data_IF_933748180401
#
_entry.id   IF_933748180401
#
_cell.length_a   1.000
_cell.length_b   1.000
_cell.length_c   1.000
_cell.angle_alpha   90.00
_cell.angle_beta   90.00
_cell.angle_gamma   90.00
#
_symmetry.space_group_name_H-M   'P 1'
#
loop_
_entity.id
_entity.type
_entity.pdbx_description
1 polymer ?
#
# COMPACT_ATOMS: atom_id res chain seq x y z
N UNK A 1 24.66 11.92 -0.06
CA UNK A 1 23.08 12.10 0.58
C UNK A 1 22.27 10.38 0.34
N UNK A 2 22.24 9.64 1.19
CA UNK A 2 21.94 8.04 1.23
C UNK A 2 20.58 8.73 0.82
N UNK A 3 20.19 7.21 0.20
CA UNK A 3 18.83 7.63 -0.32
C UNK A 3 17.56 6.77 0.56
N UNK A 4 16.82 8.23 0.67
CA UNK A 4 15.23 7.62 1.78
C UNK A 4 14.72 6.34 1.14
N UNK A 5 14.43 5.35 1.70
CA UNK A 5 14.04 3.72 1.31
C UNK A 5 12.64 4.29 1.07
N UNK A 6 12.28 4.07 -0.20
CA UNK A 6 10.56 3.75 -0.48
C UNK A 6 10.04 2.90 0.10
N UNK A 7 9.05 3.62 1.09
CA UNK A 7 8.31 2.87 1.99
C UNK A 7 7.34 1.84 1.47
N UNK A 8 7.28 0.95 1.23
CA UNK A 8 6.77 -0.28 0.62
C UNK A 8 5.23 0.13 1.41
N UNK A 9 4.75 1.07 0.24
CA UNK A 9 3.11 0.73 0.54
C UNK A 9 2.55 -0.72 -0.57
N UNK A 10 3.40 -1.18 -1.09
CA UNK A 10 3.18 -2.14 -1.90
C UNK A 10 1.95 -3.40 -1.81
N UNK A 11 2.01 -4.09 -0.38
CA UNK A 11 1.38 -5.41 0.11
C UNK A 11 -0.28 -5.35 -0.16
N UNK A 12 -0.59 -3.95 -0.53
CA UNK A 12 -2.45 -3.98 -0.92
C UNK A 12 -2.42 -3.43 -1.58
N UNK A 13 -1.55 -2.58 -2.53
CA UNK A 13 -1.84 -1.95 -4.10
C UNK A 13 -1.43 -3.24 -4.95
N UNK A 14 -0.72 -4.13 -4.65
CA UNK A 14 -0.18 -5.32 -5.33
C UNK A 14 -1.61 -5.97 -5.76
N UNK A 15 -2.05 -6.37 -4.43
CA UNK A 15 -3.64 -7.06 -4.33
C UNK A 15 -4.55 -6.48 -5.27
N UNK A 16 -4.77 -4.92 -5.25
CA UNK A 16 -5.65 -4.42 -5.91
C UNK A 16 -5.30 -4.54 -7.60
N UNK A 17 -3.84 -4.40 -7.90
CA UNK A 17 -3.54 -3.86 -8.90
C UNK A 17 -3.39 -5.06 -10.04
N UNK A 18 -4.15 -6.23 -9.76
CA UNK A 18 -3.98 -7.67 -10.22
C UNK A 18 -5.11 -7.67 -11.11
N UNK A 19 -6.41 -6.84 -10.49
CA UNK A 19 -7.82 -6.70 -11.13
C UNK A 19 -8.06 -5.40 -12.34
N UNK A 20 -6.92 -4.59 -12.67
CA UNK A 20 -7.39 -3.46 -13.45
C UNK A 20 -6.31 -3.81 -15.02
N UNK A 21 -6.87 -5.02 -15.12
CA UNK A 21 -6.57 -5.28 -17.12
C UNK A 21 -7.15 -4.15 -17.95
N UNK A 22 -6.50 -3.56 -19.01
CA UNK A 22 -6.77 -3.42 -20.06
C UNK A 22 -7.83 -1.92 -20.05
N UNK A 23 -6.87 -0.81 -20.48
CA UNK A 23 -7.62 0.92 -21.00
C UNK A 23 -6.56 1.42 -21.66
N UNK A 24 -6.09 1.31 -22.54
CA UNK A 24 -5.40 1.92 -23.59
C UNK A 24 -5.61 1.52 -25.27
N UNK A 25 -6.19 2.33 -26.17
CA UNK A 25 -6.58 2.42 -27.36
C UNK A 25 -5.94 3.13 -28.10
N UNK A 26 -5.91 2.85 -29.46
CA UNK A 26 -5.42 3.61 -31.01
C UNK A 26 -3.91 3.09 -31.16
N UNK A 27 -3.49 3.23 -32.47
CA UNK A 27 -4.14 2.79 -34.01
C UNK A 27 -3.20 2.06 -34.38
N UNK A 28 -3.17 1.38 -35.20
CA UNK A 28 -2.19 0.71 -36.47
C UNK A 28 -2.59 -0.75 -37.25
N UNK A 29 -3.34 -0.67 -38.26
CA UNK A 29 -3.97 -1.49 -39.36
C UNK A 29 -2.66 -2.04 -40.29
N UNK A 30 -2.37 -3.55 -40.57
CA UNK A 30 -3.81 -4.39 -41.37
C UNK A 30 -3.14 -5.92 -41.59
N UNK A 31 -4.27 -6.81 -41.59
CA UNK A 31 -4.66 -8.09 -42.50
C UNK A 31 -3.84 -8.93 -43.05
N UNK A 32 -4.77 -10.25 -42.39
CA UNK A 32 -4.29 -11.81 -42.77
C UNK A 32 -4.69 -12.51 -42.24
N UNK A 33 -5.66 -13.20 -43.08
CA UNK A 33 -5.79 -14.82 -42.86
C UNK A 33 -6.86 -14.98 -41.86
N UNK A 34 -7.80 -15.87 -42.47
CA UNK A 34 -8.57 -16.72 -41.98
C UNK A 34 -8.28 -18.11 -41.55
N UNK A 35 -8.50 -18.30 -39.94
CA UNK A 35 -8.55 -20.06 -40.07
C UNK A 35 -9.50 -20.03 -38.60
N UNK A 36 -9.93 -20.66 -38.43
CA UNK A 36 -11.55 -20.94 -37.42
C UNK A 36 -10.46 -21.63 -36.01
N UNK A 37 -11.06 -21.24 -34.69
CA UNK A 37 -11.40 -22.96 -34.25
C UNK A 37 -12.40 -22.23 -33.15
N UNK A 38 -13.68 -23.13 -33.36
CA UNK A 38 -14.61 -22.89 -32.96
C UNK A 38 -14.29 -22.97 -30.87
N UNK A 39 -13.80 -22.31 -30.03
CA UNK A 39 -14.18 -22.08 -28.84
C UNK A 39 -15.72 -22.07 -28.43
N UNK A 40 -16.05 -23.44 -27.36
CA UNK A 40 -17.11 -23.92 -27.00
C UNK A 40 -18.12 -22.46 -26.10
N UNK A 41 -18.94 -22.56 -26.24
CA UNK A 41 -19.91 -21.53 -25.66
C UNK A 41 -19.14 -21.80 -24.35
N UNK A 42 -18.66 -20.45 -23.50
CA UNK A 42 -18.68 -19.94 -22.33
C UNK A 42 -19.21 -18.75 -22.65
N UNK A 43 -20.36 -18.29 -21.30
CA UNK A 43 -21.18 -17.14 -21.15
C UNK A 43 -19.72 -16.09 -20.86
N UNK A 44 -19.86 -15.00 -21.52
CA UNK A 44 -18.84 -13.79 -20.98
C UNK A 44 -19.10 -13.30 -19.54
N UNK A 45 -20.16 -13.80 -18.78
CA UNK A 45 -20.46 -13.02 -17.13
C UNK A 45 -19.96 -14.26 -16.52
N UNK A 46 -18.91 -15.29 -16.37
CA UNK A 46 -18.61 -16.34 -15.46
C UNK A 46 -17.01 -16.41 -15.11
N UNK A 47 -16.27 -15.24 -15.78
CA UNK A 47 -14.81 -14.93 -14.76
C UNK A 47 -14.52 -13.66 -13.66
N UNK A 48 -15.52 -12.62 -13.80
CA UNK A 48 -15.21 -11.68 -12.91
C UNK A 48 -15.27 -12.03 -11.19
N UNK A 49 -16.40 -12.62 -10.91
CA UNK A 49 -16.50 -13.03 -9.55
C UNK A 49 -16.01 -13.81 -8.94
N UNK A 50 -15.71 -15.20 -9.75
CA UNK A 50 -15.18 -16.24 -9.30
C UNK A 50 -13.46 -15.72 -9.16
N UNK A 51 -12.86 -15.15 -10.14
CA UNK A 51 -11.41 -14.44 -10.07
C UNK A 51 -11.59 -13.56 -8.50
N UNK A 52 -12.80 -12.76 -8.36
CA UNK A 52 -12.41 -11.83 -6.73
C UNK A 52 -12.43 -12.63 -5.73
N UNK A 53 -13.02 -13.76 -6.22
CA UNK A 53 -13.16 -14.98 -4.52
C UNK A 53 -11.98 -15.63 -4.36
N UNK A 54 -10.82 -15.77 -5.46
CA UNK A 54 -9.88 -15.89 -5.63
C UNK A 54 -8.79 -15.21 -4.50
N UNK A 55 -9.19 -14.56 -5.63
CA UNK A 55 -8.19 -12.99 -4.95
C UNK A 55 -8.39 -13.09 -3.41
N UNK A 56 -9.90 -13.05 -2.52
CA UNK A 56 -9.78 -12.35 -1.61
C UNK A 56 -9.49 -13.78 -0.62
N UNK A 57 -9.82 -14.93 -0.98
CA UNK A 57 -9.22 -15.74 0.12
C UNK A 57 -7.73 -15.49 0.56
N UNK A 58 -6.84 -15.16 -0.56
CA UNK A 58 -5.62 -14.91 0.36
C UNK A 58 -5.40 -13.78 0.80
N UNK A 59 -5.79 -12.68 0.68
CA UNK A 59 -5.97 -11.81 1.48
C UNK A 59 -6.52 -11.78 2.55
N UNK A 60 -7.37 -12.64 2.96
CA UNK A 60 -7.91 -12.73 4.13
C UNK A 60 -7.21 -13.16 4.75
N UNK A 61 -6.28 -14.52 4.48
CA UNK A 61 -5.46 -15.10 5.31
C UNK A 61 -4.40 -14.52 5.40
N UNK A 62 -3.61 -13.74 4.85
CA UNK A 62 -2.60 -12.36 5.19
C UNK A 62 -2.52 -11.15 6.16
N UNK A 63 -4.58 -11.16 6.21
CA UNK A 63 -4.89 -10.04 6.82
C UNK A 63 -5.13 -10.57 8.44
N UNK A 64 -4.88 -12.00 8.20
CA UNK A 64 -5.86 -12.76 9.60
C UNK A 64 -3.70 -12.80 10.54
N UNK A 65 -2.77 -13.89 9.70
CA UNK A 65 -1.36 -13.47 9.75
C UNK A 65 -0.69 -12.19 10.40
N UNK A 66 -1.41 -10.70 9.73
CA UNK A 66 -0.99 -9.64 10.48
C UNK A 66 -1.63 -9.16 11.81
N UNK A 67 -2.71 -9.64 12.05
CA UNK A 67 -3.59 -9.59 13.11
C UNK A 67 -2.93 -10.67 14.46
N UNK A 68 -2.11 -11.46 14.10
CA UNK A 68 -1.54 -11.86 15.23
C UNK A 68 -0.71 -11.27 16.06
N UNK A 69 -0.87 -11.37 17.66
CA UNK A 69 -0.19 -10.55 18.85
C UNK A 69 1.38 -10.30 18.82
N UNK A 70 1.43 -11.35 18.41
CA UNK A 70 3.54 -11.53 19.00
C UNK A 70 4.10 -11.68 17.36
N UNK A 71 5.35 -11.03 17.53
CA UNK A 71 6.09 -10.87 16.13
C UNK A 71 6.83 -12.23 15.51
N UNK A 72 6.96 -13.21 16.66
CA UNK A 72 7.61 -15.00 15.87
C UNK A 72 6.02 -15.40 15.51
N UNK A 73 4.78 -15.11 16.01
CA UNK A 73 3.57 -15.69 15.52
C UNK A 73 2.95 -14.99 14.48
N UNK A 74 3.35 -13.77 13.80
CA UNK A 74 2.95 -13.16 12.76
C UNK A 74 4.06 -13.41 11.73
N UNK A 75 5.07 -13.46 12.05
CA UNK A 75 6.31 -14.20 11.21
C UNK A 75 6.03 -15.74 10.29
N UNK A 76 5.89 -16.28 11.44
CA UNK A 76 4.91 -17.66 11.54
C UNK A 76 4.15 -18.03 10.61
N UNK A 77 2.95 -17.18 10.39
CA UNK A 77 1.67 -17.33 10.13
C UNK A 77 2.27 -16.66 8.55
N UNK A 78 2.73 -15.43 8.16
CA UNK A 78 2.96 -14.77 6.91
C UNK A 78 3.81 -16.48 5.96
N UNK A 79 4.67 -16.72 6.83
CA UNK A 79 5.78 -17.59 5.90
C UNK A 79 4.80 -18.79 5.46
N UNK A 80 3.50 -19.41 6.59
CA UNK A 80 2.57 -20.61 5.72
C UNK A 80 2.19 -19.70 4.78
N UNK A 81 1.25 -18.57 4.69
CA UNK A 81 0.59 -18.31 4.10
C UNK A 81 1.54 -17.70 1.97
N UNK A 82 2.60 -17.52 2.41
CA UNK A 82 3.56 -16.93 1.65
C UNK A 82 3.90 -18.59 0.72
N UNK A 83 4.10 -19.76 1.57
CA UNK A 83 3.91 -20.78 0.40
C UNK A 83 2.56 -21.37 -0.20
N UNK A 84 1.59 -20.71 0.23
CA UNK A 84 0.51 -21.32 -0.27
C UNK A 84 0.11 -19.99 -1.34
N UNK A 85 0.26 -18.80 -1.22
CA UNK A 85 0.63 -17.91 -2.10
C UNK A 85 1.41 -18.00 -3.48
N UNK A 86 2.47 -18.54 -3.35
CA UNK A 86 3.75 -18.99 -4.28
C UNK A 86 3.08 -19.85 -5.04
N UNK A 87 1.95 -20.90 -4.95
CA UNK A 87 1.38 -21.83 -5.86
C UNK A 87 0.83 -21.46 -6.54
N UNK A 88 0.02 -20.06 -6.29
CA UNK A 88 -0.91 -18.95 -6.97
C UNK A 88 -0.57 -17.80 -8.06
N UNK A 89 0.60 -17.18 -7.15
CA UNK A 89 1.36 -16.00 -7.78
C UNK A 89 2.70 -15.93 -7.33
N UNK A 90 3.47 -16.29 -8.09
CA UNK A 90 5.23 -16.25 -7.81
C UNK A 90 5.45 -14.41 -7.44
N UNK A 91 4.84 -13.61 -7.98
CA UNK A 91 5.17 -12.21 -8.42
C UNK A 91 4.97 -11.82 -6.58
N UNK A 92 3.10 -12.18 -6.26
CA UNK A 92 2.77 -11.60 -5.10
C UNK A 92 3.91 -12.07 -3.98
N UNK A 93 4.34 -13.46 -3.76
CA UNK A 93 5.07 -13.95 -2.80
C UNK A 93 6.28 -13.12 -3.44
N UNK A 94 6.78 -12.91 -4.08
CA UNK A 94 8.25 -11.68 -4.13
C UNK A 94 7.81 -10.55 -3.39
N UNK A 95 6.74 -10.28 -3.52
CA UNK A 95 6.38 -8.36 -3.26
C UNK A 95 5.98 -8.97 -1.63
N UNK A 96 5.78 -9.94 -1.00
CA UNK A 96 5.51 -10.47 0.22
C UNK A 96 7.22 -10.78 0.92
N UNK A 97 8.02 -10.91 0.30
CA UNK A 97 9.43 -11.10 0.81
C UNK A 97 10.07 -9.79 0.69
N UNK A 98 9.89 -8.65 -0.07
CA UNK A 98 10.40 -8.06 -0.21
C UNK A 98 9.97 -6.52 1.39
N UNK A 99 8.59 -6.63 2.02
CA UNK A 99 8.35 -6.20 2.77
C UNK A 99 7.77 -6.88 4.09
N UNK A 100 8.14 -8.12 4.51
CA UNK A 100 7.70 -8.90 5.35
C UNK A 100 8.64 -8.22 7.09
N UNK A 101 9.45 -7.59 6.80
CA UNK A 101 10.45 -7.23 8.19
C UNK A 101 9.82 -6.18 8.76
N UNK A 102 9.56 -5.04 7.04
CA UNK A 102 8.93 -3.71 7.49
C UNK A 102 7.32 -3.27 7.48
N UNK A 103 6.85 -4.49 7.39
CA UNK A 103 5.41 -4.88 8.32
C UNK A 103 5.18 -5.52 9.09
N UNK A 104 6.34 -6.03 9.46
CA UNK A 104 6.09 -6.79 11.19
C UNK A 104 7.47 -5.67 12.35
N UNK A 105 7.55 -3.98 11.64
CA UNK A 105 8.11 -3.54 12.38
C UNK A 105 7.37 -3.63 13.53
N UNK A 106 5.83 -2.77 13.71
CA UNK A 106 4.93 -2.35 14.71
C UNK A 106 5.11 -3.48 16.23
N UNK A 107 4.99 -4.75 15.19
CA UNK A 107 5.70 -5.95 16.37
C UNK A 107 7.00 -5.85 17.18
N UNK A 108 7.55 -5.77 16.20
CA UNK A 108 9.20 -5.46 16.71
C UNK A 108 8.91 -4.20 17.85
N UNK A 109 8.24 -3.32 17.88
CA UNK A 109 8.32 -2.28 18.82
C UNK A 109 7.30 -2.49 19.75
N UNK A 110 6.66 -3.15 19.85
CA UNK A 110 5.46 -3.98 20.71
C UNK A 110 4.40 -2.75 21.14
N UNK A 111 3.98 -2.19 19.65
CA UNK A 111 2.64 -1.37 19.43
C UNK A 111 2.05 -1.50 18.16
N UNK A 112 1.90 -3.01 18.22
CA UNK A 112 0.76 -3.29 17.03
C UNK A 112 -0.54 -3.22 17.60
N UNK A 113 -1.25 -3.77 18.89
CA UNK A 113 -2.10 -3.66 18.86
C UNK A 113 -2.58 -2.16 19.04
N UNK A 114 -2.12 -0.68 19.56
CA UNK A 114 -2.55 0.38 19.71
C UNK A 114 -2.55 1.63 18.22
N UNK A 115 -1.14 0.71 17.59
CA UNK A 115 -1.13 1.83 16.32
C UNK A 115 -1.28 0.75 14.62
N UNK A 116 -1.44 -0.43 14.92
CA UNK A 116 -1.88 -1.04 13.92
C UNK A 116 -3.17 -0.73 12.88
N UNK A 117 -4.03 -0.24 13.63
CA UNK A 117 -4.77 0.58 13.00
C UNK A 117 -5.00 1.26 11.62
N UNK A 118 -3.88 2.21 12.03
CA UNK A 118 -3.54 3.34 11.35
C UNK A 118 -2.22 3.43 10.26
N UNK A 119 -1.22 2.85 11.46
CA UNK A 119 -0.01 2.49 10.49
C UNK A 119 0.29 1.39 9.95
N UNK A 120 -0.64 0.39 10.23
CA UNK A 120 -0.65 -1.16 9.29
C UNK A 120 -0.89 -0.69 7.90
N UNK A 121 -1.70 0.00 7.53
CA UNK A 121 -1.88 1.10 5.90
C UNK A 121 -1.41 2.42 5.84
N UNK A 122 -1.06 2.68 4.74
CA UNK A 122 -0.34 3.91 3.94
C UNK A 122 -1.85 4.78 3.86
N UNK A 123 -3.17 4.41 4.25
CA UNK A 123 -4.25 5.20 4.09
C UNK A 123 -4.22 6.73 4.57
N UNK A 124 -3.12 6.91 5.62
CA UNK A 124 -2.75 8.17 6.00
C UNK A 124 -2.40 8.98 5.05
N UNK A 125 -1.59 8.67 4.57
CA UNK A 125 -0.94 9.80 3.76
C UNK A 125 -1.38 9.69 2.58
N UNK A 126 -2.15 8.37 1.60
CA UNK A 126 -3.14 8.17 0.53
C UNK A 126 -4.37 8.98 0.11
N UNK A 127 -4.66 9.31 1.37
CA UNK A 127 -6.37 9.98 1.94
C UNK A 127 -5.61 11.45 1.80
N UNK A 128 -4.41 11.88 2.55
CA UNK A 128 -4.47 13.55 2.37
C UNK A 128 -3.70 13.92 1.03
N UNK A 129 -2.90 13.21 0.45
CA UNK A 129 -2.24 13.05 -1.54
C UNK A 129 -3.50 13.18 -2.12
N UNK A 130 -4.57 12.29 -2.00
CA UNK A 130 -5.62 12.27 -2.85
C UNK A 130 -6.55 13.14 -3.03
N UNK A 131 -6.61 13.82 -1.50
CA UNK A 131 -7.28 15.10 -1.26
C UNK A 131 -6.76 16.29 -2.28
N UNK A 132 -5.06 16.49 -1.93
CA UNK A 132 -4.38 17.97 -2.82
C UNK A 132 -4.57 17.54 -3.67
N UNK A 133 -4.57 15.92 -4.58
CA UNK A 133 -4.40 15.96 -6.15
C UNK A 133 -5.63 16.57 -6.75
N UNK A 134 -6.93 16.31 -6.12
CA UNK A 134 -8.16 17.04 -6.50
C UNK A 134 -8.19 18.08 -6.18
N UNK A 135 -7.53 18.82 -5.38
CA UNK A 135 -7.20 20.36 -5.11
C UNK A 135 -6.75 20.99 -6.59
N UNK A 136 -5.72 20.39 -6.41
CA UNK A 136 -4.85 20.85 -7.36
C UNK A 136 -4.92 20.29 -8.72
N UNK A 137 -6.19 19.53 -9.14
CA UNK A 137 -6.25 18.87 -10.54
C UNK A 137 -6.16 19.94 -11.76
N UNK A 138 -7.30 21.59 -11.52
CA UNK A 138 -7.61 22.34 -12.03
C UNK A 138 -6.28 23.03 -12.63
N UNK A 139 -5.03 22.88 -12.15
CA UNK A 139 -4.02 24.02 -12.13
C UNK A 139 -3.39 23.17 -12.86
N UNK A 140 -3.21 23.55 -14.14
CA UNK A 140 -2.58 22.70 -15.28
C UNK A 140 -1.04 23.69 -15.05
N UNK A 141 -1.18 24.63 -15.24
CA UNK A 141 0.22 25.33 -15.18
C UNK A 141 1.00 26.34 -13.98
N UNK A 142 2.11 25.91 -13.64
CA UNK A 142 2.45 26.26 -12.65
C UNK A 142 3.92 27.22 -13.23
N UNK A 143 4.30 28.22 -12.65
CA UNK A 143 5.09 29.42 -13.13
C UNK A 143 6.66 29.46 -12.45
N UNK A 144 6.49 28.59 -10.92
CA UNK A 144 7.67 28.83 -9.91
C UNK A 144 7.46 28.11 -8.81
N UNK A 145 8.19 27.40 -8.18
CA UNK A 145 8.33 26.21 -7.16
C UNK A 145 7.43 27.16 -5.62
N UNK A 146 7.52 28.34 -6.11
CA UNK A 146 6.69 28.56 -4.69
C UNK A 146 5.75 29.07 -4.89
N UNK A 147 4.87 28.72 -6.59
CA UNK A 147 3.55 28.95 -6.67
C UNK A 147 2.89 27.32 -6.25
N UNK A 148 3.69 26.25 -6.48
CA UNK A 148 3.42 25.31 -6.80
C UNK A 148 3.32 24.95 -4.69
N UNK A 149 4.68 25.13 -3.98
CA UNK A 149 3.97 25.23 -2.24
C UNK A 149 3.31 25.84 -1.99
N UNK A 150 2.62 26.67 -2.49
CA UNK A 150 2.02 27.98 -2.22
C UNK A 150 0.15 27.28 -2.50
N UNK A 151 0.25 26.52 -3.71
CA UNK A 151 -1.09 25.69 -3.78
C UNK A 151 -1.31 24.42 -3.03
N UNK A 152 0.16 23.82 -2.54
CA UNK A 152 -0.42 22.42 -1.79
C UNK A 152 -0.14 23.06 -0.20
N UNK A 153 0.57 24.40 0.42
CA UNK A 153 -0.27 24.99 2.05
C UNK A 153 -1.54 25.17 1.97
N UNK A 154 -2.17 25.95 0.71
CA UNK A 154 -3.17 26.32 0.72
C UNK A 154 -4.89 25.00 0.74
N UNK A 155 -3.88 23.92 0.04
CA UNK A 155 -4.76 22.73 -0.07
C UNK A 155 -4.73 21.97 1.30
N UNK A 156 -3.55 21.78 2.02
CA UNK A 156 -3.53 21.54 3.26
C UNK A 156 -4.52 21.96 4.07
N UNK A 157 -4.61 23.24 4.29
CA UNK A 157 -5.15 24.27 5.67
C UNK A 157 -6.93 24.23 5.07
N UNK A 158 -7.06 23.70 3.75
CA UNK A 158 -8.30 23.00 3.07
C UNK A 158 -8.84 21.95 3.64
N UNK A 159 -7.74 21.34 3.75
CA UNK A 159 -8.30 19.71 4.15
C UNK A 159 -8.33 19.77 6.11
N UNK A 160 -7.23 20.43 6.69
CA UNK A 160 -6.89 20.15 7.97
C UNK A 160 -8.63 20.33 8.96
N UNK A 161 -9.39 20.43 8.50
CA UNK A 161 -10.60 20.60 9.85
C UNK A 161 -11.17 19.24 9.25
N UNK A 162 -10.89 18.95 8.61
CA UNK A 162 -11.94 17.15 7.56
C UNK A 162 -10.82 16.41 8.02
N UNK A 163 -10.11 16.44 8.29
CA UNK A 163 -9.31 15.36 9.13
C UNK A 163 -9.37 14.66 10.48
N UNK A 164 -9.46 13.77 10.20
CA UNK A 164 -9.71 12.94 12.02
C UNK A 164 -8.28 12.85 12.56
N UNK A 165 -8.26 12.76 13.73
CA UNK A 165 -7.18 12.32 14.62
C UNK A 165 -6.73 11.31 14.68
N UNK A 166 -5.52 10.51 14.31
CA UNK A 166 -4.56 8.98 14.28
C UNK A 166 -5.16 8.27 15.06
N UNK A 167 -5.54 7.14 14.88
CA UNK A 167 -6.32 6.02 16.43
C UNK A 167 -5.04 5.71 16.93
N UNK A 168 -5.35 5.81 18.46
CA UNK A 168 -3.40 5.63 19.22
C UNK A 168 -2.96 6.50 19.18
N UNK A 169 -2.93 7.84 18.75
CA UNK A 169 -2.27 9.17 19.03
C UNK A 169 -1.49 9.54 20.42
N UNK A 170 -2.31 8.82 21.64
CA UNK A 170 -1.43 9.45 22.93
C UNK A 170 0.08 8.05 23.24
N UNK A 171 0.02 6.99 22.02
CA UNK A 171 1.32 5.85 21.94
C UNK A 171 2.46 6.55 21.13
N UNK A 172 1.86 7.92 20.08
CA UNK A 172 3.28 8.30 19.61
C UNK A 172 4.33 8.65 19.73
N UNK A 173 4.56 9.49 21.38
CA UNK A 173 5.44 9.42 22.06
C UNK A 173 6.78 8.38 22.47
N UNK A 174 5.61 7.22 22.39
CA UNK A 174 6.44 5.72 22.93
C UNK A 174 7.05 5.21 21.59
N UNK A 175 6.51 5.77 20.71
CA UNK A 175 6.47 5.45 19.35
C UNK A 175 7.95 5.72 19.19
N UNK A 176 7.68 6.97 19.65
CA UNK A 176 9.05 7.90 18.91
C UNK A 176 10.27 7.21 20.01
N UNK A 177 10.24 6.85 21.17
CA UNK A 177 11.19 6.84 22.16
C UNK A 177 11.88 5.00 21.57
N UNK A 178 10.78 4.21 21.04
CA UNK A 178 11.25 2.82 20.38
C UNK A 178 11.99 2.89 19.05
N UNK A 179 11.74 4.22 18.55
CA UNK A 179 12.39 4.08 17.07
C UNK A 179 14.00 4.99 17.68
N UNK A 180 14.09 5.77 18.38
CA UNK A 180 15.14 6.14 19.08
C UNK A 180 16.11 5.38 19.56
N UNK A 181 15.54 4.41 20.54
CA UNK A 181 16.27 3.24 20.77
C UNK A 181 16.65 2.06 20.22
N UNK A 182 16.10 1.78 18.93
CA UNK A 182 16.08 1.00 17.36
C UNK A 182 17.33 1.20 16.93
N UNK A 183 17.19 2.78 16.72
CA UNK A 183 18.36 3.57 15.72
C UNK A 183 19.59 4.28 16.46
N UNK A 184 19.72 3.90 17.57
CA UNK A 184 20.67 4.26 18.71
C UNK A 184 20.91 6.11 18.64
N UNK A 185 19.90 6.78 18.40
CA UNK A 185 19.97 8.22 18.36
C UNK A 185 19.79 8.81 19.56
N UNK A 186 21.00 9.49 19.55
CA UNK A 186 21.12 9.98 21.32
C UNK A 186 20.83 11.74 20.85
N UNK A 187 19.84 12.61 21.91
CA UNK A 187 19.53 13.09 21.88
C UNK A 187 20.25 14.73 21.28
N UNK A 188 22.01 14.52 21.00
CA UNK A 188 22.62 15.28 20.50
C UNK A 188 21.94 15.50 19.13
N UNK A 189 21.32 14.87 18.29
CA UNK A 189 21.52 15.72 16.42
C UNK A 189 20.42 16.66 16.40
N UNK A 190 19.54 17.10 17.51
CA UNK A 190 18.34 17.23 17.33
C UNK A 190 18.38 19.02 17.28
N UNK A 191 19.53 19.69 17.83
CA UNK A 191 19.56 20.91 17.56
C UNK A 191 20.85 21.37 17.17
N UNK A 192 20.42 21.30 15.47
CA UNK A 192 21.52 21.95 14.61
C UNK A 192 21.10 22.28 13.85
#
# INVERSE_FOLDING_TARGET
MPGVPQVAGGARAALRAGVAGGGGRREGIPSGGARGVRACGGDPALPLAQARERAEVPARELQAAWQQPTYEQAKAALKRTRSELALMNQSAAKSLDEGLEETLTLHRLGLAEELRLSFATTNVIESVQAHVGRLTDHVDHYRNSEQKQRWVATALLEIEPRLRRVRGMKHLPTLRAAIQREMGITKRQAAA
#
